data_IF_291329903683
#
_entry.id   IF_291329903683
#
_cell.length_a   1.000
_cell.length_b   1.000
_cell.length_c   1.000
_cell.angle_alpha   90.00
_cell.angle_beta   90.00
_cell.angle_gamma   90.00
#
_symmetry.space_group_name_H-M   'P 1'
#
loop_
_entity.id
_entity.type
_entity.pdbx_description
1 polymer ?
#
# COMPACT_ATOMS: atom_id res chain seq x y z
N UNK A 1 -2.34 -22.54 1.85
CA UNK A 1 -3.00 -23.02 1.05
C UNK A 1 -3.35 -21.09 0.57
N UNK A 2 -2.47 -21.30 -0.45
CA UNK A 2 -2.45 -19.95 -1.03
C UNK A 2 -4.00 -19.70 -1.91
N UNK A 3 -4.92 -18.27 -1.62
CA UNK A 3 -5.94 -18.69 -2.55
C UNK A 3 -5.36 -17.65 -3.67
N UNK A 4 -5.04 -18.69 -5.00
CA UNK A 4 -5.02 -17.78 -6.45
C UNK A 4 -5.97 -17.03 -6.67
N UNK A 5 -6.18 -15.88 -6.74
CA UNK A 5 -7.43 -15.54 -7.14
C UNK A 5 -7.15 -15.44 -8.43
N UNK A 6 -8.01 -16.32 -9.10
CA UNK A 6 -7.14 -16.36 -11.03
C UNK A 6 -8.30 -15.84 -11.46
N UNK A 7 -8.06 -14.98 -12.59
CA UNK A 7 -8.92 -13.91 -13.09
C UNK A 7 -10.24 -14.54 -14.01
N UNK A 8 -11.23 -14.57 -13.15
CA UNK A 8 -13.03 -14.86 -13.96
C UNK A 8 -13.78 -14.60 -13.15
N UNK A 9 -14.22 -13.78 -12.56
CA UNK A 9 -15.64 -13.05 -12.46
C UNK A 9 -16.74 -13.89 -11.08
N UNK A 10 -15.52 -15.22 -10.77
CA UNK A 10 -16.06 -15.51 -9.51
C UNK A 10 -16.42 -14.98 -8.25
N UNK A 11 -17.20 -15.26 -7.45
CA UNK A 11 -17.73 -14.53 -6.22
C UNK A 11 -16.37 -15.72 -5.25
N UNK A 12 -15.12 -14.67 -4.43
CA UNK A 12 -14.39 -15.21 -3.87
C UNK A 12 -15.02 -15.98 -3.12
N UNK A 13 -14.78 -17.03 -3.27
CA UNK A 13 -15.78 -18.60 -2.34
C UNK A 13 -14.61 -18.84 -1.31
N UNK A 14 -14.99 -17.91 -0.04
CA UNK A 14 -13.72 -18.11 1.29
C UNK A 14 -14.18 -18.94 1.83
N UNK A 15 -13.10 -19.92 1.29
CA UNK A 15 -12.64 -21.43 2.15
C UNK A 15 -12.22 -20.72 3.30
N UNK A 16 -12.42 -21.96 4.39
CA UNK A 16 -11.60 -21.35 6.17
C UNK A 16 -10.08 -20.37 5.74
N UNK A 17 -10.64 -19.59 6.52
CA UNK A 17 -9.95 -18.58 6.83
C UNK A 17 -8.01 -18.37 5.79
N UNK A 18 -8.30 -17.34 4.92
CA UNK A 18 -7.18 -16.37 4.47
C UNK A 18 -6.42 -16.11 4.56
N UNK A 19 -5.53 -16.23 5.39
CA UNK A 19 -4.25 -15.37 6.08
C UNK A 19 -3.51 -14.48 5.31
N UNK A 20 -3.22 -15.23 4.06
CA UNK A 20 -2.35 -14.39 3.42
C UNK A 20 -2.94 -14.63 1.91
N UNK A 21 -3.01 -13.10 1.32
CA UNK A 21 -3.77 -13.11 -0.15
C UNK A 21 -2.84 -12.27 -0.75
N UNK A 22 -2.62 -12.96 -2.26
CA UNK A 22 -1.57 -12.05 -3.01
C UNK A 22 -2.46 -11.82 -4.27
N UNK A 23 -2.62 -10.54 -5.02
CA UNK A 23 -3.32 -9.99 -6.12
C UNK A 23 -2.47 -9.01 -6.85
N UNK A 24 -0.97 -9.37 -6.63
CA UNK A 24 0.08 -9.17 -7.64
C UNK A 24 -0.54 -9.23 -9.06
N UNK A 25 0.28 -8.54 -10.17
CA UNK A 25 0.41 -8.60 -11.56
C UNK A 25 -1.23 -9.08 -12.15
N UNK A 26 -2.43 -9.10 -11.38
CA UNK A 26 -3.68 -9.58 -11.99
C UNK A 26 -4.03 -8.31 -12.76
N UNK A 27 -3.55 -8.52 -13.96
CA UNK A 27 -4.11 -7.13 -15.15
C UNK A 27 -5.43 -7.09 -15.55
N UNK A 28 -5.93 -8.60 -15.15
CA UNK A 28 -7.01 -8.88 -15.88
C UNK A 28 -8.41 -8.35 -14.75
N UNK A 29 -8.42 -7.24 -13.90
CA UNK A 29 -9.43 -7.11 -12.99
C UNK A 29 -9.42 -5.26 -13.34
N UNK A 30 -10.45 -4.68 -13.95
CA UNK A 30 -11.26 -3.59 -14.34
C UNK A 30 -11.13 -2.83 -13.10
N UNK A 31 -10.80 -3.14 -11.78
CA UNK A 31 -10.78 -2.15 -10.97
C UNK A 31 -10.46 -3.08 -9.51
N UNK A 32 -8.93 -3.05 -9.31
CA UNK A 32 -7.94 -3.87 -8.02
C UNK A 32 -8.85 -3.08 -6.94
N UNK A 33 -8.38 -1.20 -6.86
CA UNK A 33 -9.04 -0.31 -5.92
C UNK A 33 -10.34 -1.09 -4.97
N UNK A 34 -11.55 -1.68 -5.90
CA UNK A 34 -12.71 -1.86 -5.71
C UNK A 34 -12.65 -2.89 -4.97
N UNK A 35 -11.93 -4.07 -5.44
CA UNK A 35 -11.99 -5.38 -4.96
C UNK A 35 -11.02 -5.52 -3.41
N UNK A 36 -10.04 -4.96 -3.07
CA UNK A 36 -9.35 -4.61 -1.98
C UNK A 36 -10.35 -4.54 -0.99
N UNK A 37 -10.94 -3.42 -1.05
CA UNK A 37 -12.34 -2.13 -0.18
C UNK A 37 -13.54 -3.68 -0.01
N UNK A 38 -13.56 -4.42 -0.67
CA UNK A 38 -14.91 -5.69 -0.52
C UNK A 38 -14.34 -6.45 0.09
N UNK A 39 -13.02 -7.37 -0.07
CA UNK A 39 -12.00 -8.10 0.53
C UNK A 39 -11.59 -7.88 1.64
N UNK A 40 -11.10 -6.77 2.23
CA UNK A 40 -10.41 -6.12 3.59
C UNK A 40 -11.88 -5.68 4.46
N UNK A 41 -12.92 -4.96 3.61
CA UNK A 41 -14.17 -5.22 4.62
C UNK A 41 -14.80 -5.55 5.19
N UNK A 42 -15.07 -6.93 4.34
CA UNK A 42 -15.64 -7.92 4.41
C UNK A 42 -15.13 -9.45 5.68
N UNK A 43 -13.55 -9.24 4.95
CA UNK A 43 -13.05 -10.48 5.79
C UNK A 43 -12.09 -9.68 6.89
N UNK A 44 -11.96 -10.20 8.07
CA UNK A 44 -11.22 -9.85 9.09
C UNK A 44 -10.15 -11.28 8.94
N UNK A 45 -10.30 -11.65 7.81
CA UNK A 45 -9.34 -13.57 8.49
C UNK A 45 -8.49 -12.73 7.55
N UNK A 46 -7.68 -12.10 6.62
CA UNK A 46 -6.71 -11.46 5.93
C UNK A 46 -5.21 -10.72 6.95
N UNK A 47 -3.89 -11.53 7.01
CA UNK A 47 -3.55 -11.02 7.93
C UNK A 47 -2.16 -10.23 6.90
N UNK A 48 -2.10 -10.80 5.64
CA UNK A 48 -1.31 -10.27 4.70
C UNK A 48 -1.33 -9.98 3.49
N UNK A 49 -1.54 -8.62 2.78
CA UNK A 49 -1.74 -8.85 1.41
C UNK A 49 -0.58 -8.16 0.32
N UNK A 50 -0.72 -8.66 -0.50
CA UNK A 50 0.22 -8.48 -1.80
C UNK A 50 -0.19 -8.01 -3.20
N UNK A 51 -0.28 -6.85 -3.46
CA UNK A 51 -0.64 -6.06 -4.31
C UNK A 51 0.35 -5.47 -5.36
N UNK A 52 1.73 -6.01 -5.04
CA UNK A 52 3.04 -5.47 -5.73
C UNK A 52 2.71 -5.82 -7.48
N UNK A 53 3.43 -4.47 -8.42
CA UNK A 53 3.11 -4.72 -9.30
C UNK A 53 2.01 -4.81 -9.85
N UNK A 54 1.05 -3.44 -9.60
CA UNK A 54 -0.12 -3.08 -9.99
C UNK A 54 -0.15 -1.86 -10.14
N UNK A 55 0.05 -1.40 -11.57
CA UNK A 55 0.50 -0.01 -12.24
C UNK A 55 -0.71 0.46 -12.34
N UNK A 56 -1.98 -0.05 -12.24
CA UNK A 56 -3.46 0.21 -12.41
C UNK A 56 -4.07 0.53 -11.18
N UNK A 57 -3.44 0.53 -9.59
CA UNK A 57 -3.60 1.31 -8.71
C UNK A 57 -3.76 2.26 -8.56
N UNK A 58 -2.43 3.07 -8.62
CA UNK A 58 -2.29 4.40 -8.58
C UNK A 58 -2.87 5.07 -7.47
N UNK A 59 -3.22 6.48 -7.41
CA UNK A 59 -3.33 7.31 -6.21
C UNK A 59 -4.56 7.12 -5.67
N UNK A 60 -5.78 6.76 -7.15
CA UNK A 60 -7.23 6.71 -6.47
C UNK A 60 -7.23 5.53 -5.57
N UNK A 61 -6.50 4.09 -6.15
CA UNK A 61 -6.17 2.86 -5.63
C UNK A 61 -5.64 2.66 -3.86
N UNK A 62 -4.72 3.80 -3.97
CA UNK A 62 -4.22 3.79 -2.68
C UNK A 62 -5.45 4.56 -1.65
N UNK A 63 -5.78 5.50 -1.94
CA UNK A 63 -6.50 6.25 -1.37
C UNK A 63 -7.94 5.84 -0.88
N UNK A 64 -8.23 4.32 -1.70
CA UNK A 64 -9.28 3.48 -1.06
C UNK A 64 -8.54 2.29 -0.57
N UNK A 65 -7.59 2.06 -0.58
CA UNK A 65 -6.77 1.30 0.07
C UNK A 65 -6.70 2.02 1.89
N UNK A 66 -6.46 3.53 1.91
CA UNK A 66 -6.29 4.00 2.89
C UNK A 66 -7.53 3.69 4.19
N UNK A 67 -8.70 3.93 3.44
CA UNK A 67 -9.92 3.88 4.16
C UNK A 67 -10.14 2.58 4.68
N UNK A 68 -9.54 1.68 3.99
CA UNK A 68 -10.02 0.24 4.46
C UNK A 68 -8.78 -0.12 5.98
N UNK A 69 -7.52 -0.09 5.28
CA UNK A 69 -6.57 0.15 6.28
C UNK A 69 -6.63 0.59 7.92
N UNK A 70 -7.64 1.93 8.00
CA UNK A 70 -7.74 3.01 8.38
C UNK A 70 -8.74 2.20 9.91
N UNK A 71 -9.64 1.01 9.14
CA UNK A 71 -10.30 0.14 9.83
C UNK A 71 -10.34 -1.04 10.13
N UNK A 72 -9.13 -1.76 9.30
CA UNK A 72 -8.82 -2.93 9.53
C UNK A 72 -7.54 -3.20 10.41
N UNK A 73 -8.35 -4.29 11.50
CA UNK A 73 -7.35 -4.42 12.55
C UNK A 73 -6.91 -5.95 12.62
N UNK A 74 -6.90 -6.62 11.11
CA UNK A 74 -6.00 -7.91 11.37
C UNK A 74 -4.98 -7.81 10.12
N UNK A 75 -4.77 -6.68 9.72
CA UNK A 75 -3.54 -6.96 8.81
C UNK A 75 -2.30 -6.57 9.31
N UNK A 76 -1.61 -7.48 9.43
CA UNK A 76 -0.13 -7.42 9.61
C UNK A 76 0.83 -6.91 8.91
N UNK A 77 0.81 -7.29 7.46
CA UNK A 77 1.55 -7.04 6.60
C UNK A 77 0.83 -6.58 4.95
N UNK A 78 1.16 -5.16 4.31
CA UNK A 78 0.87 -4.79 3.42
C UNK A 78 1.99 -4.53 2.16
N UNK A 79 1.82 -5.02 1.00
CA UNK A 79 2.75 -4.55 0.19
C UNK A 79 1.72 -3.90 -1.20
N UNK A 80 2.57 -3.14 -1.61
CA UNK A 80 1.63 -2.33 -2.45
C UNK A 80 3.31 -1.55 -3.52
N UNK A 81 4.31 -2.30 -3.46
CA UNK A 81 5.57 -1.94 -4.09
C UNK A 81 5.10 -2.28 -5.77
N UNK A 82 5.77 -1.09 -6.78
CA UNK A 82 5.43 -1.08 -7.89
C UNK A 82 4.03 -0.95 -8.70
N UNK A 83 3.47 0.16 -7.63
CA UNK A 83 1.65 0.15 -7.53
C UNK A 83 1.43 2.22 -8.63
N UNK A 84 2.14 2.34 -8.88
CA UNK A 84 2.68 3.91 -8.61
C UNK A 84 1.90 4.90 -8.18
N UNK A 85 2.13 4.93 -6.78
CA UNK A 85 0.95 5.39 -5.78
C UNK A 85 1.27 6.85 -5.78
N UNK A 86 2.00 7.34 -6.54
CA UNK A 86 2.50 9.20 -6.39
C UNK A 86 2.22 9.47 -7.81
N UNK A 87 2.03 8.20 -8.88
CA UNK A 87 0.82 8.82 -10.26
C UNK A 87 -0.58 8.89 -10.19
N UNK A 88 -1.14 10.10 -11.16
CA UNK A 88 -2.39 9.45 -11.14
C UNK A 88 -2.60 8.44 -12.42
N UNK A 89 -3.87 7.93 -12.62
CA UNK A 89 -4.01 7.12 -13.81
C UNK A 89 -3.75 7.43 -14.80
N UNK A 90 -3.26 8.61 -14.87
CA UNK A 90 -2.68 9.23 -16.60
C UNK A 90 -1.25 9.64 -17.03
N UNK A 91 -0.35 9.43 -15.58
CA UNK A 91 1.08 9.24 -15.44
C UNK A 91 1.42 10.93 -15.31
N UNK A 92 0.75 11.19 -14.39
CA UNK A 92 0.89 12.59 -13.58
C UNK A 92 1.46 12.71 -12.81
N UNK A 93 2.13 13.22 -11.76
CA UNK A 93 2.28 13.16 -10.41
C UNK A 93 1.10 13.48 -9.42
N UNK A 94 0.71 12.57 -8.83
CA UNK A 94 -0.30 12.85 -7.82
C UNK A 94 -0.37 11.87 -6.42
N UNK A 95 0.18 12.59 -5.13
CA UNK A 95 0.64 12.09 -4.16
C UNK A 95 -0.37 12.12 -3.24
N UNK A 96 -1.72 12.30 -3.81
CA UNK A 96 -2.97 12.16 -2.58
C UNK A 96 -3.22 11.09 -2.28
N UNK A 97 -2.64 9.66 -2.81
CA UNK A 97 -2.94 8.71 -2.53
C UNK A 97 -2.40 8.31 -1.45
N UNK A 98 -0.81 8.53 -1.24
CA UNK A 98 0.18 8.19 -0.38
C UNK A 98 -0.17 9.03 0.99
N UNK A 99 -0.62 9.87 0.50
CA UNK A 99 -0.85 10.92 1.98
C UNK A 99 -2.41 10.08 2.55
N UNK A 100 -3.25 10.11 1.82
CA UNK A 100 -4.30 9.50 2.64
C UNK A 100 -3.75 7.95 3.72
N UNK A 101 -2.75 7.48 2.25
CA UNK A 101 -1.97 6.01 3.13
C UNK A 101 -1.13 6.48 4.43
N UNK A 102 -0.49 7.23 4.45
CA UNK A 102 -0.37 8.01 5.98
C UNK A 102 -0.73 8.22 6.29
N UNK A 103 -2.20 9.03 6.61
CA UNK A 103 -2.99 9.28 7.61
C UNK A 103 -3.63 7.82 8.16
N UNK A 104 -3.93 7.19 7.02
CA UNK A 104 -4.51 5.63 7.72
C UNK A 104 -3.58 4.79 8.36
N UNK A 105 -2.55 4.99 7.79
CA UNK A 105 -1.01 4.53 8.95
C UNK A 105 -1.34 4.71 10.42
N UNK A 106 -1.33 6.12 11.08
CA UNK A 106 -1.44 6.83 12.17
C UNK A 106 -2.52 6.12 13.07
N UNK A 107 -4.06 5.96 12.01
CA UNK A 107 -5.25 5.14 12.96
C UNK A 107 -4.80 3.60 13.05
N UNK A 108 -3.91 3.14 12.18
CA UNK A 108 -3.72 1.92 12.08
C UNK A 108 -2.74 1.65 13.53
N UNK A 109 -3.00 0.28 14.11
CA UNK A 109 -2.22 -0.46 15.45
C UNK A 109 -1.32 -1.70 14.96
N UNK A 110 -1.83 -2.66 14.11
CA UNK A 110 -1.64 -4.04 13.74
C UNK A 110 -0.60 -4.17 12.97
N UNK A 111 -0.36 -2.88 11.68
CA UNK A 111 0.52 -3.21 10.25
C UNK A 111 2.05 -3.41 10.95
N UNK A 112 2.71 -4.55 10.79
CA UNK A 112 3.92 -4.30 11.31
C UNK A 112 4.96 -4.37 10.09
N UNK A 113 4.78 -4.46 9.03
CA UNK A 113 5.37 -4.64 7.53
C UNK A 113 4.33 -4.08 6.68
N UNK A 114 5.40 -2.80 5.50
CA UNK A 114 5.20 -2.11 4.64
C UNK A 114 6.11 -2.00 3.42
N UNK A 115 5.34 -2.63 2.50
CA UNK A 115 6.07 -2.76 1.30
C UNK A 115 5.51 -1.59 0.45
N UNK A 116 6.53 -0.50 -0.20
CA UNK A 116 6.11 1.00 -0.40
C UNK A 116 7.10 0.61 -1.65
N UNK A 117 8.11 0.41 -2.13
CA UNK A 117 8.89 0.09 -3.37
C UNK A 117 8.72 0.56 -4.37
N UNK A 118 9.67 1.30 -5.59
CA UNK A 118 9.09 1.71 -6.69
C UNK A 118 7.46 2.42 -6.97
N UNK A 119 7.18 3.35 -6.10
CA UNK A 119 6.50 3.68 -5.96
C UNK A 119 6.28 5.69 -6.79
N UNK A 120 7.72 5.95 -7.21
CA UNK A 120 8.19 7.30 -7.33
C UNK A 120 7.90 7.96 -6.21
N UNK A 121 7.75 7.80 -4.86
CA UNK A 121 7.60 9.02 -3.81
C UNK A 121 8.30 10.41 -3.84
N UNK A 122 9.39 10.39 -4.57
CA UNK A 122 10.41 11.13 -4.54
C UNK A 122 10.22 12.44 -5.90
N UNK A 123 9.34 11.98 -6.77
CA UNK A 123 8.87 13.27 -8.53
C UNK A 123 8.19 14.09 -7.53
N UNK A 124 8.58 15.19 -8.27
CA UNK A 124 8.65 16.29 -7.82
C UNK A 124 6.52 16.99 -7.74
N UNK A 125 6.40 16.94 -6.24
CA UNK A 125 5.06 17.43 -5.57
C UNK A 125 4.63 15.55 -4.74
N UNK A 126 5.68 15.04 -4.63
CA UNK A 126 5.00 14.05 -3.90
C UNK A 126 6.48 13.65 -3.13
N UNK A 127 7.33 14.50 -2.12
CA UNK A 127 8.23 14.72 -1.03
C UNK A 127 7.27 15.17 0.37
N UNK A 128 6.72 15.52 0.29
CA UNK A 128 5.22 15.33 1.22
C UNK A 128 4.64 14.47 1.68
N UNK A 129 4.41 13.53 0.62
CA UNK A 129 3.93 12.35 1.17
C UNK A 129 4.50 11.55 1.27
N UNK A 130 6.06 11.40 1.12
CA UNK A 130 7.23 10.90 1.78
C UNK A 130 7.16 10.88 2.88
N UNK A 131 7.14 12.43 3.37
CA UNK A 131 7.55 13.18 4.58
C UNK A 131 6.49 12.13 5.29
N UNK A 132 5.08 12.25 5.10
CA UNK A 132 3.88 12.17 5.57
C UNK A 132 4.07 10.49 5.83
N UNK A 133 4.29 10.12 5.13
CA UNK A 133 4.79 8.20 5.53
C UNK A 133 5.54 8.03 6.45
N UNK A 134 6.73 8.45 6.28
CA UNK A 134 7.68 8.49 7.50
C UNK A 134 7.30 8.97 8.95
N UNK A 135 6.76 9.94 8.68
CA UNK A 135 6.34 10.57 10.30
C UNK A 135 4.96 9.77 10.59
N UNK A 136 4.23 9.23 10.31
CA UNK A 136 3.15 8.26 10.37
C UNK A 136 3.50 6.79 11.03
N UNK A 137 4.75 6.41 9.94
CA UNK A 137 5.89 4.83 10.32
C UNK A 137 6.30 5.52 11.91
N UNK A 138 6.98 6.39 12.45
CA UNK A 138 7.65 7.06 13.03
C UNK A 138 6.63 6.82 14.49
N UNK A 139 5.09 7.24 14.20
CA UNK A 139 4.03 7.49 15.40
C UNK A 139 3.44 5.92 15.86
N UNK A 140 3.98 5.24 14.52
CA UNK A 140 3.20 3.87 14.56
C UNK A 140 3.70 3.09 15.55
N UNK A 141 2.68 1.85 16.38
CA UNK A 141 2.70 1.62 17.30
C UNK A 141 3.76 0.44 17.50
N UNK A 142 3.43 -0.43 16.38
CA UNK A 142 3.82 -2.00 16.02
C UNK A 142 4.87 -2.29 14.24
N UNK A 143 4.83 -0.79 13.47
CA UNK A 143 5.49 -1.10 12.65
C UNK A 143 6.95 -1.39 12.40
N UNK A 144 7.27 -2.04 11.78
CA UNK A 144 8.88 -2.45 12.38
C UNK A 144 9.49 -2.98 10.89
N UNK A 145 8.88 -3.27 9.87
CA UNK A 145 9.16 -3.43 8.70
C UNK A 145 8.76 -2.20 7.76
N UNK A 146 9.58 -1.16 7.22
CA UNK A 146 9.27 -0.17 6.16
C UNK A 146 10.55 -0.37 4.82
N UNK A 147 9.87 -0.82 3.52
CA UNK A 147 10.68 -0.58 2.54
C UNK A 147 10.17 0.17 1.47
N UNK A 148 10.96 0.90 0.98
CA UNK A 148 11.15 2.28 0.60
C UNK A 148 11.48 2.59 -0.74
N UNK A 149 12.13 1.01 -0.94
CA UNK A 149 13.46 1.12 -2.21
C UNK A 149 12.86 1.59 -3.80
N UNK A 150 13.63 2.27 -4.31
CA UNK A 150 13.35 2.37 -6.01
C UNK A 150 12.12 4.10 -5.69
N UNK A 151 12.00 4.38 -4.70
CA UNK A 151 11.64 5.68 -4.71
C UNK A 151 12.12 6.43 -4.93
N UNK A 152 13.45 7.10 -5.53
CA UNK A 152 14.05 8.07 -5.97
C UNK A 152 14.67 9.02 -4.41
N UNK A 153 14.49 7.70 -3.17
CA UNK A 153 15.05 8.75 -2.13
C UNK A 153 16.32 9.08 -1.66
N UNK A 154 17.36 8.81 -2.30
CA UNK A 154 18.68 9.07 -1.74
C UNK A 154 18.94 10.30 -2.21
N UNK A 155 18.13 11.21 -3.48
CA UNK A 155 18.06 12.58 -3.75
C UNK A 155 17.82 13.18 -2.67
N UNK A 156 16.70 12.71 -1.66
CA UNK A 156 15.78 13.05 -0.82
C UNK A 156 16.26 12.90 0.46
N UNK A 157 16.95 12.05 0.64
CA UNK A 157 17.92 11.67 2.12
C UNK A 157 19.29 13.51 2.26
N UNK A 158 19.53 13.62 1.62
CA UNK A 158 20.88 14.70 1.15
C UNK A 158 20.04 15.92 1.12
N UNK A 159 18.60 15.99 0.74
CA UNK A 159 18.07 17.39 1.15
C UNK A 159 17.33 17.40 2.25
N UNK A 160 17.37 16.66 3.44
CA UNK A 160 16.30 16.57 4.63
C UNK A 160 17.60 16.27 5.46
N UNK A 161 18.68 16.27 5.41
CA UNK A 161 19.39 15.37 6.44
C UNK A 161 19.18 14.23 7.21
N UNK A 162 18.36 13.32 6.57
CA UNK A 162 18.34 12.32 7.26
C UNK A 162 19.29 11.56 6.40
N UNK A 163 20.45 10.97 7.45
CA UNK A 163 21.45 10.21 7.59
C UNK A 163 21.23 8.92 7.63
N UNK A 164 19.82 8.59 8.42
CA UNK A 164 19.43 7.30 8.79
C UNK A 164 17.74 7.33 8.60
N UNK A 165 17.57 7.09 7.24
CA UNK A 165 16.38 6.05 7.17
C UNK A 165 16.66 4.47 7.48
N UNK A 166 15.49 4.03 8.17
CA UNK A 166 15.68 2.91 8.57
C UNK A 166 15.51 1.88 7.15
N UNK A 167 16.70 1.17 6.69
CA UNK A 167 17.14 0.36 5.47
C UNK A 167 15.77 -0.88 5.75
#
# INVERSE_FOLDING_TARGET
VAAGCGAAGGRCALGPRVESLNLSANEAELRPETRVVALLGADRSVRQLSLADTPRLGARGAARLSQVLATNTTLTSLDVGGCRLAADGAGAADASGVLRLAAALKHNATLTELQLARNGLCRDGAREALQAVLGAVAAHPSLVHLNLEDNDIDELAGALGFEQLPT
#
